data_IF_216550158076
#
_entry.id   IF_216550158076
#
_cell.length_a   1.000
_cell.length_b   1.000
_cell.length_c   1.000
_cell.angle_alpha   90.00
_cell.angle_beta   90.00
_cell.angle_gamma   90.00
#
_symmetry.space_group_name_H-M   'P 1'
#
loop_
_entity.id
_entity.type
_entity.pdbx_description
1 polymer ?
#
# COMPACT_ATOMS: atom_id res chain seq x y z
N UNK A 1 43.18 22.56 15.74
CA UNK A 1 42.02 21.74 16.02
C UNK A 1 40.83 21.94 14.85
N UNK A 2 40.87 21.48 13.92
CA UNK A 2 40.28 22.07 13.06
C UNK A 2 38.75 21.59 12.75
N UNK A 3 37.68 22.39 12.62
CA UNK A 3 36.50 21.89 13.01
C UNK A 3 36.07 21.21 11.90
N UNK A 4 35.56 19.90 12.97
CA UNK A 4 34.73 19.13 12.21
C UNK A 4 33.31 19.93 11.38
N UNK A 5 33.56 20.35 10.33
CA UNK A 5 32.79 20.78 9.37
C UNK A 5 31.65 19.79 9.15
N UNK A 6 30.46 19.53 9.47
CA UNK A 6 29.49 18.77 9.45
C UNK A 6 28.93 18.73 8.49
N UNK A 7 28.60 16.82 7.64
CA UNK A 7 27.75 16.57 6.40
C UNK A 7 26.78 16.20 6.86
N UNK A 8 26.07 17.43 7.19
CA UNK A 8 24.70 17.29 7.36
C UNK A 8 23.37 17.90 6.16
N UNK A 9 23.71 18.12 5.26
CA UNK A 9 22.68 18.59 4.06
C UNK A 9 22.38 17.32 3.37
N UNK A 10 22.93 16.67 2.89
CA UNK A 10 23.36 15.40 2.10
C UNK A 10 22.39 14.15 3.46
N UNK A 11 23.05 14.07 4.51
CA UNK A 11 22.59 13.55 5.33
C UNK A 11 21.04 13.82 5.34
N UNK A 12 20.70 14.84 5.86
CA UNK A 12 19.15 15.76 5.78
C UNK A 12 18.67 15.09 4.23
N UNK A 13 18.63 15.05 3.43
CA UNK A 13 18.21 14.74 2.43
C UNK A 13 17.59 12.87 2.27
N UNK A 14 18.95 12.51 2.17
CA UNK A 14 18.78 10.83 2.74
C UNK A 14 17.77 10.54 3.76
N UNK A 15 17.96 11.10 4.97
CA UNK A 15 16.09 10.89 6.05
C UNK A 15 15.49 11.28 5.33
N UNK A 16 15.21 12.25 4.60
CA UNK A 16 14.05 12.83 4.10
C UNK A 16 13.62 12.01 2.79
N UNK A 17 14.56 11.71 2.02
CA UNK A 17 14.17 10.37 1.05
C UNK A 17 13.91 8.83 1.62
N UNK A 18 14.24 8.04 2.96
CA UNK A 18 13.68 7.84 3.69
C UNK A 18 12.23 7.48 4.36
N UNK A 19 12.30 8.68 5.12
CA UNK A 19 10.87 9.09 5.47
C UNK A 19 9.71 9.36 4.29
N UNK A 20 9.85 10.01 3.01
CA UNK A 20 8.92 9.78 1.94
C UNK A 20 8.88 8.85 1.56
N UNK A 21 9.74 7.98 1.32
CA UNK A 21 9.60 6.43 0.72
C UNK A 21 8.99 5.72 1.60
N UNK A 22 9.25 5.69 3.21
CA UNK A 22 8.14 4.59 4.21
C UNK A 22 6.25 5.24 4.21
N UNK A 23 6.60 6.44 4.33
CA UNK A 23 5.06 6.79 4.28
C UNK A 23 4.66 6.67 2.96
N UNK A 24 5.03 6.69 1.86
CA UNK A 24 4.60 6.05 0.40
C UNK A 24 4.45 4.61 0.46
N UNK A 25 5.03 3.79 1.14
CA UNK A 25 5.05 2.71 0.87
C UNK A 25 4.18 1.97 2.11
N UNK A 26 3.53 2.78 3.39
CA UNK A 26 3.02 2.47 4.18
C UNK A 26 1.32 3.09 4.54
N UNK A 27 1.38 4.07 3.53
CA UNK A 27 0.71 5.07 3.53
C UNK A 27 -0.85 4.24 3.44
N UNK A 28 -1.10 3.23 2.99
CA UNK A 28 -2.33 2.63 2.95
C UNK A 28 -2.79 2.08 5.02
N UNK A 29 -1.52 1.76 4.95
CA UNK A 29 -1.93 0.82 6.71
C UNK A 29 -1.75 2.34 7.39
N UNK A 30 -0.81 3.23 7.36
CA UNK A 30 -1.36 4.72 8.36
C UNK A 30 -2.36 4.70 7.86
N UNK A 31 -3.39 4.74 6.89
CA UNK A 31 -4.66 5.35 6.63
C UNK A 31 -5.41 4.41 7.16
N UNK A 32 -5.31 3.63 7.43
CA UNK A 32 -6.46 2.56 7.98
C UNK A 32 -6.53 2.29 9.24
N UNK A 33 -5.43 2.13 10.05
CA UNK A 33 -5.39 2.16 11.23
C UNK A 33 -4.91 3.11 12.00
N UNK A 34 -4.42 3.93 11.38
CA UNK A 34 -4.41 5.37 12.10
C UNK A 34 -4.71 6.54 11.64
N UNK A 35 -5.67 6.76 10.90
CA UNK A 35 -6.31 7.53 9.92
C UNK A 35 -6.16 9.52 10.70
N UNK A 36 -6.44 9.74 11.49
CA UNK A 36 -5.82 10.97 12.20
C UNK A 36 -4.23 11.11 12.39
N UNK A 37 -3.60 10.14 12.52
CA UNK A 37 -2.20 10.45 13.38
C UNK A 37 -1.30 10.52 11.94
N UNK A 38 -1.64 9.45 10.44
CA UNK A 38 -1.42 9.96 9.63
C UNK A 38 -1.82 10.62 8.61
N UNK A 39 -2.38 12.11 8.61
CA UNK A 39 -2.87 13.35 8.30
C UNK A 39 -1.55 14.02 9.22
N UNK A 40 -1.24 13.77 10.38
CA UNK A 40 -0.09 14.37 10.76
C UNK A 40 1.34 14.69 10.35
N UNK A 41 1.59 13.30 9.52
CA UNK A 41 2.60 12.58 8.72
C UNK A 41 3.31 13.90 7.43
N UNK A 42 2.02 14.54 7.02
CA UNK A 42 2.29 15.31 5.93
C UNK A 42 2.60 16.95 6.08
N UNK A 43 2.56 17.51 7.30
CA UNK A 43 3.04 18.71 8.01
C UNK A 43 4.43 18.63 8.26
N UNK A 44 4.65 17.11 9.29
CA UNK A 44 5.93 16.93 9.67
C UNK A 44 6.77 16.94 8.73
N UNK A 45 6.71 16.06 7.62
CA UNK A 45 7.12 16.00 6.11
C UNK A 45 7.60 17.78 5.51
N UNK A 46 6.50 18.50 5.28
CA UNK A 46 6.43 19.41 4.99
C UNK A 46 8.12 20.21 5.78
N UNK A 47 7.65 20.46 7.35
CA UNK A 47 8.53 21.07 7.86
C UNK A 47 10.20 20.41 7.64
N UNK A 48 10.33 18.95 7.43
CA UNK A 48 11.69 18.48 7.33
C UNK A 48 11.90 18.85 5.91
N UNK A 49 11.46 19.05 5.12
CA UNK A 49 11.51 19.78 3.52
C UNK A 49 11.90 20.97 3.48
N UNK A 50 11.19 22.22 4.55
CA UNK A 50 11.77 23.30 4.29
C UNK A 50 13.11 23.55 4.81
N UNK A 51 13.32 22.52 6.21
CA UNK A 51 14.56 22.53 6.74
C UNK A 51 15.84 21.63 5.86
N UNK A 52 15.73 20.82 5.07
CA UNK A 52 16.11 20.44 4.00
C UNK A 52 16.77 21.59 2.76
N UNK A 53 15.76 22.24 2.72
CA UNK A 53 16.24 22.87 1.19
C UNK A 53 17.43 24.11 2.63
N UNK A 54 16.79 24.63 3.32
CA UNK A 54 17.40 26.07 3.86
C UNK A 54 18.69 25.35 3.83
N UNK A 55 19.20 24.41 4.61
CA UNK A 55 20.51 23.76 4.87
C UNK A 55 20.97 23.63 3.37
N UNK A 56 20.49 23.09 2.18
CA UNK A 56 21.15 22.73 1.09
C UNK A 56 21.49 24.17 0.27
N UNK A 57 20.53 25.47 0.74
CA UNK A 57 20.83 26.59 0.17
C UNK A 57 22.74 27.28 0.69
N UNK A 58 22.54 27.02 2.23
CA UNK A 58 23.49 27.25 2.81
C UNK A 58 24.78 26.55 2.16
N UNK A 59 25.08 25.47 1.91
CA UNK A 59 26.04 24.71 1.57
C UNK A 59 26.14 24.82 -0.31
N UNK A 60 25.28 25.03 -0.87
CA UNK A 60 25.22 25.79 -2.12
C UNK A 60 26.42 27.37 -2.06
N UNK A 61 26.17 28.41 -1.39
CA UNK A 61 26.82 29.29 -0.83
C UNK A 61 28.02 29.45 -0.56
N UNK A 62 28.58 28.17 -0.11
CA UNK A 62 29.23 28.11 1.09
C UNK A 62 30.62 27.15 0.00
N UNK A 63 31.99 26.80 0.66
CA UNK A 63 32.90 25.95 0.36
C UNK A 63 32.55 24.85 -0.08
N UNK A 64 30.62 24.08 0.42
CA UNK A 64 30.57 22.75 -0.23
C UNK A 64 29.63 22.68 -0.71
N UNK A 65 29.44 23.64 -2.27
CA UNK A 65 28.56 23.52 -3.43
C UNK A 65 28.66 22.13 -3.95
N UNK A 66 29.44 21.10 -4.18
CA UNK A 66 29.30 19.87 -4.38
C UNK A 66 28.34 19.27 -3.77
N UNK A 67 28.62 19.23 -2.47
CA UNK A 67 27.76 18.35 -1.34
C UNK A 67 26.12 18.82 -1.17
N UNK A 68 26.19 20.26 -1.68
CA UNK A 68 24.49 21.02 -1.92
C UNK A 68 24.09 20.73 -3.51
N UNK A 69 24.77 20.39 -4.37
CA UNK A 69 24.33 20.20 -5.53
C UNK A 69 23.59 18.61 -5.34
N UNK A 70 24.98 17.91 -4.65
CA UNK A 70 24.15 16.34 -4.62
C UNK A 70 22.56 16.14 -3.75
N UNK A 71 22.77 16.79 -2.49
CA UNK A 71 21.56 17.47 -1.61
C UNK A 71 20.62 17.52 -2.36
N UNK A 72 20.74 18.63 -3.58
CA UNK A 72 19.37 19.07 -4.72
C UNK A 72 18.89 18.10 -5.19
N UNK A 73 19.87 17.47 -5.73
CA UNK A 73 19.57 15.88 -7.09
C UNK A 73 18.64 15.03 -6.47
N UNK A 74 19.25 14.91 -4.70
CA UNK A 74 18.25 13.58 -4.17
C UNK A 74 16.94 14.00 -3.97
N UNK A 75 16.97 15.78 -3.41
CA UNK A 75 15.91 15.91 -3.05
C UNK A 75 15.05 15.86 -4.61
N UNK A 76 15.14 16.62 -5.66
CA UNK A 76 14.10 16.36 -6.97
C UNK A 76 14.05 14.84 -7.20
N UNK A 77 15.17 14.31 -7.29
CA UNK A 77 15.05 12.61 -7.46
C UNK A 77 13.50 11.81 -6.48
N UNK A 78 13.95 12.23 -5.06
CA UNK A 78 13.03 12.39 -4.46
C UNK A 78 11.61 12.41 -4.69
N UNK A 79 11.60 13.70 -4.98
CA UNK A 79 10.01 14.01 -5.43
C UNK A 79 9.57 13.24 -6.74
N UNK A 80 10.52 12.94 -7.61
CA UNK A 80 9.91 12.27 -8.97
C UNK A 80 9.71 11.33 -7.96
N UNK A 81 10.46 10.29 -7.72
CA UNK A 81 9.85 9.22 -7.50
C UNK A 81 8.62 8.98 -6.28
N UNK A 82 8.63 9.82 -5.19
CA UNK A 82 7.61 9.83 -4.48
C UNK A 82 6.23 10.19 -5.28
N UNK A 83 6.10 10.56 -6.74
CA UNK A 83 4.76 11.25 -7.25
C UNK A 83 4.37 10.52 -8.39
N UNK A 84 5.37 9.92 -9.02
CA UNK A 84 5.36 9.34 -10.14
C UNK A 84 5.47 7.59 -10.25
N UNK A 85 6.09 7.03 -9.10
CA UNK A 85 5.96 5.85 -8.60
C UNK A 85 5.15 5.03 -8.04
N UNK A 86 3.88 4.11 -8.96
CA UNK A 86 3.03 3.45 -8.46
C UNK A 86 2.95 2.73 -7.42
N UNK A 87 3.65 3.21 -6.16
CA UNK A 87 3.85 2.64 -4.54
C UNK A 87 2.76 1.53 -4.41
N UNK A 88 1.57 1.75 -4.41
CA UNK A 88 0.87 1.08 -4.15
C UNK A 88 0.45 0.14 -5.10
N UNK A 89 0.43 -0.21 -6.47
CA UNK A 89 0.28 -1.25 -7.30
C UNK A 89 1.60 -2.01 -7.11
N UNK A 90 2.53 -1.30 -7.04
CA UNK A 90 4.19 -2.01 -6.55
C UNK A 90 3.94 -3.41 -5.34
N UNK A 91 3.54 -2.56 -4.62
CA UNK A 91 3.26 -3.16 -2.93
C UNK A 91 2.44 -4.30 -2.97
N UNK A 92 1.15 -4.25 -4.13
CA UNK A 92 -0.25 -5.08 -3.95
C UNK A 92 0.66 -6.42 -4.50
N UNK A 93 1.63 -6.18 -5.24
CA UNK A 93 1.95 -7.48 -6.64
C UNK A 93 2.97 -8.17 -5.63
N UNK A 94 3.62 -7.41 -5.09
CA UNK A 94 4.49 -8.06 -4.07
C UNK A 94 4.31 -8.83 -3.04
N UNK A 95 2.77 -8.40 -2.10
CA UNK A 95 2.02 -8.85 -1.49
C UNK A 95 1.57 -10.50 -2.17
N UNK A 96 1.13 -9.80 -3.33
CA UNK A 96 -0.01 -11.53 -3.78
C UNK A 96 1.30 -12.34 -3.88
N UNK A 97 2.41 -12.17 -3.94
CA UNK A 97 3.59 -13.35 -4.67
C UNK A 97 3.84 -14.18 -3.16
N UNK A 98 3.87 -12.73 -2.02
CA UNK A 98 4.18 -13.44 -0.80
C UNK A 98 2.91 -14.48 -0.22
N UNK A 99 1.77 -13.72 -0.45
CA UNK A 99 0.66 -14.56 0.43
C UNK A 99 -0.35 -15.09 -0.36
N UNK A 100 -0.51 -15.28 -1.45
CA UNK A 100 -1.19 -16.05 -2.20
C UNK A 100 -1.15 -17.70 -1.65
N UNK A 101 0.01 -18.25 -1.28
CA UNK A 101 -0.06 -19.79 -0.88
C UNK A 101 -1.27 -19.79 0.73
N UNK A 102 -0.88 -18.62 1.42
CA UNK A 102 -2.12 -18.70 2.24
C UNK A 102 -3.42 -18.28 2.05
N UNK A 103 -3.22 -16.93 0.78
CA UNK A 103 -4.93 -17.04 0.69
C UNK A 103 -5.73 -18.48 0.37
N UNK A 104 -4.67 -19.08 -0.79
CA UNK A 104 -5.35 -20.45 -1.22
C UNK A 104 -5.88 -21.30 -0.31
N UNK A 105 -5.12 -21.54 0.77
CA UNK A 105 -5.44 -22.50 1.89
C UNK A 105 -6.22 -21.72 2.65
N UNK A 106 -6.84 -20.37 2.63
CA UNK A 106 -7.88 -20.19 3.18
C UNK A 106 -9.29 -19.65 2.34
N UNK A 107 -8.89 -19.86 0.76
CA UNK A 107 -10.01 -20.48 -0.17
C UNK A 107 -10.24 -21.71 -0.12
N UNK A 108 -9.58 -22.90 -0.16
CA UNK A 108 -9.70 -23.95 0.23
C UNK A 108 -10.32 -24.31 1.45
N UNK A 109 -10.31 -23.90 2.80
CA UNK A 109 -11.10 -23.67 3.74
C UNK A 109 -12.66 -23.32 4.15
N UNK A 110 -12.67 -22.37 3.31
CA UNK A 110 -13.87 -21.69 2.94
C UNK A 110 -14.83 -22.90 2.25
N UNK A 111 -14.25 -23.00 0.63
CA UNK A 111 -14.68 -24.23 -0.07
C UNK A 111 -15.26 -25.41 0.62
N UNK A 112 -14.45 -25.91 1.89
CA UNK A 112 -15.23 -27.24 2.61
C UNK A 112 -15.80 -26.87 3.96
N UNK A 113 -16.23 -25.53 3.66
CA UNK A 113 -17.01 -25.27 4.91
C UNK A 113 -16.63 -24.70 6.26
N UNK A 114 -15.19 -24.88 6.54
CA UNK A 114 -14.70 -25.05 7.72
C UNK A 114 -14.35 -23.73 7.93
N UNK A 115 -14.51 -22.61 7.48
CA UNK A 115 -14.57 -21.18 7.66
C UNK A 115 -15.63 -21.05 6.98
N UNK A 116 -16.39 -20.08 7.69
CA UNK A 116 -17.19 -19.07 7.15
C UNK A 116 -18.30 -19.54 6.16
N UNK A 117 -19.34 -18.74 5.57
CA UNK A 117 -20.34 -19.15 4.51
C UNK A 117 -20.71 -18.43 3.27
N UNK A 118 -21.65 -18.33 2.70
CA UNK A 118 -21.49 -17.49 1.38
C UNK A 118 -22.14 -15.91 1.92
N UNK A 119 -22.32 -14.76 1.29
CA UNK A 119 -22.24 -13.44 1.69
C UNK A 119 -22.04 -13.14 2.94
N UNK A 120 -20.93 -13.24 3.31
CA UNK A 120 -20.67 -12.95 4.64
C UNK A 120 -19.11 -12.20 4.92
N UNK A 121 -19.00 -11.16 6.06
CA UNK A 121 -17.52 -10.93 6.79
C UNK A 121 -17.01 -11.75 7.75
N UNK A 122 -15.71 -12.61 7.18
CA UNK A 122 -15.64 -13.69 7.67
C UNK A 122 -14.19 -12.86 8.76
N UNK A 123 -14.09 -13.15 10.27
CA UNK A 123 -12.68 -12.81 10.72
C UNK A 123 -11.67 -13.94 10.65
N UNK A 124 -10.60 -14.26 10.13
CA UNK A 124 -9.75 -14.96 10.09
C UNK A 124 -8.93 -15.82 11.29
N UNK A 125 -8.58 -16.80 11.92
CA UNK A 125 -7.95 -17.43 12.45
C UNK A 125 -6.57 -17.00 12.65
N UNK A 126 -6.46 -16.95 13.54
CA UNK A 126 -4.90 -16.15 13.97
C UNK A 126 -3.61 -16.51 12.77
N UNK A 127 -3.75 -17.70 12.57
CA UNK A 127 -2.99 -17.96 11.93
C UNK A 127 -2.70 -17.49 10.11
N UNK A 128 -4.39 -17.12 10.07
CA UNK A 128 -4.39 -16.60 8.31
C UNK A 128 -4.80 -15.04 8.59
N UNK A 129 -4.89 -14.46 9.84
CA UNK A 129 -4.55 -12.60 9.52
C UNK A 129 -4.38 -11.87 8.48
N UNK A 130 -3.16 -12.58 8.45
CA UNK A 130 -2.09 -11.38 7.34
C UNK A 130 -2.40 -12.09 6.13
N UNK A 131 -3.59 -12.56 5.73
CA UNK A 131 -3.71 -12.67 4.46
C UNK A 131 -4.48 -11.53 3.93
N UNK A 132 -5.36 -10.77 4.72
CA UNK A 132 -5.91 -9.49 3.99
C UNK A 132 -5.52 -8.41 5.47
N UNK A 133 -5.41 -7.47 4.64
CA UNK A 133 -4.73 -6.41 5.48
C UNK A 133 -5.40 -5.91 6.79
N UNK A 134 -6.89 -6.53 7.61
CA UNK A 134 -7.61 -5.79 8.20
C UNK A 134 -8.05 -7.33 9.10
N UNK A 135 -6.93 -8.68 8.68
CA UNK A 135 -7.29 -9.70 8.91
C UNK A 135 -9.01 -10.86 8.82
N UNK A 136 -9.51 -9.64 7.96
CA UNK A 136 -11.43 -9.98 7.48
C UNK A 136 -11.25 -10.62 5.88
N UNK A 137 -12.03 -11.44 5.48
CA UNK A 137 -12.21 -11.29 4.09
C UNK A 137 -13.57 -11.97 3.63
N UNK A 138 -14.19 -10.95 2.93
CA UNK A 138 -15.45 -11.39 2.66
C UNK A 138 -15.77 -12.50 1.70
N UNK A 139 -16.64 -12.71 1.94
CA UNK A 139 -17.17 -14.46 1.17
C UNK A 139 -17.94 -14.38 0.13
N UNK A 140 -17.65 -13.78 -1.14
CA UNK A 140 -18.98 -13.35 -1.71
C UNK A 140 -20.19 -14.46 -2.39
N UNK A 141 -19.32 -15.45 -2.79
CA UNK A 141 -19.94 -16.75 -2.81
C UNK A 141 -19.44 -18.34 -2.61
N UNK A 142 -20.29 -19.16 -2.09
CA UNK A 142 -19.60 -20.39 -1.65
C UNK A 142 -20.64 -21.36 -1.65
N UNK A 143 -20.93 -21.64 -2.82
CA UNK A 143 -22.06 -22.84 -3.45
C UNK A 143 -21.94 -23.51 -4.45
N UNK A 144 -22.84 -23.79 -5.25
CA UNK A 144 -23.42 -24.28 -6.40
C UNK A 144 -22.70 -23.71 -7.78
N UNK A 145 -22.33 -22.47 -7.76
CA UNK A 145 -21.43 -21.72 -8.99
C UNK A 145 -20.30 -21.11 -8.77
N UNK A 146 -19.79 -22.00 -7.66
CA UNK A 146 -18.40 -21.47 -7.42
C UNK A 146 -17.70 -20.88 -5.90
N UNK A 147 -16.80 -20.36 -5.82
CA UNK A 147 -16.24 -20.05 -4.81
C UNK A 147 -15.70 -18.77 -5.25
N UNK A 148 -16.61 -17.37 -4.84
CA UNK A 148 -16.06 -16.18 -4.71
C UNK A 148 -15.13 -15.64 -3.48
N UNK A 149 -13.86 -14.92 -3.14
CA UNK A 149 -13.85 -14.55 -1.87
C UNK A 149 -12.66 -13.22 -2.07
N UNK A 150 -12.45 -12.09 -1.55
CA UNK A 150 -12.27 -10.83 -1.32
C UNK A 150 -11.21 -10.68 -0.23
N UNK A 151 -9.91 -10.71 -0.41
CA UNK A 151 -8.88 -10.32 0.86
C UNK A 151 -8.58 -8.61 0.40
N UNK A 152 -9.34 -8.02 1.24
CA UNK A 152 -8.50 -6.14 1.75
C UNK A 152 -7.09 -6.24 1.35
N UNK A 153 -6.64 -5.40 0.43
CA UNK A 153 -5.59 -4.35 0.28
C UNK A 153 -5.97 -3.32 1.51
N UNK A 154 -6.85 -2.93 1.06
CA UNK A 154 -7.00 -1.56 1.38
C UNK A 154 -8.42 -1.26 1.33
N UNK A 155 -9.04 -1.29 2.68
CA UNK A 155 -10.40 -1.08 3.08
C UNK A 155 -10.95 0.47 2.44
N UNK A 156 -10.66 1.44 2.09
CA UNK A 156 -10.91 2.34 1.64
C UNK A 156 -12.06 3.11 2.61
N UNK A 157 -11.25 4.02 3.91
CA UNK A 157 -12.60 4.84 4.59
C UNK A 157 -13.24 5.84 3.29
N UNK A 158 -12.83 6.77 2.96
CA UNK A 158 -13.49 7.82 2.18
C UNK A 158 -12.65 7.41 0.64
N UNK A 159 -12.74 6.29 0.35
CA UNK A 159 -12.33 5.99 -1.30
C UNK A 159 -12.93 4.65 -1.66
N UNK A 160 -12.71 4.04 -2.86
CA UNK A 160 -12.89 2.99 -3.18
C UNK A 160 -12.07 2.38 -2.52
N UNK A 161 -12.21 0.86 -2.19
CA UNK A 161 -11.63 0.09 -2.18
C UNK A 161 -10.47 -0.90 -3.00
N UNK A 162 -9.10 -1.47 -2.27
CA UNK A 162 -8.75 -2.41 -3.05
C UNK A 162 -8.46 -3.63 -3.02
N UNK A 163 -8.93 -4.66 -3.46
CA UNK A 163 -9.15 -6.21 -3.15
C UNK A 163 -8.20 -7.36 -3.98
N UNK A 164 -7.81 -8.40 -3.74
CA UNK A 164 -7.09 -9.19 -4.29
C UNK A 164 -8.45 -10.46 -3.80
N UNK A 165 -8.70 -10.88 -5.19
CA UNK A 165 -9.74 -11.36 -4.99
C UNK A 165 -9.89 -13.19 -6.12
N UNK A 166 -10.28 -14.37 -5.07
CA UNK A 166 -10.25 -15.35 -6.02
C UNK A 166 -11.91 -15.49 -6.36
N UNK A 167 -11.86 -16.07 -7.27
CA UNK A 167 -13.19 -16.26 -8.25
C UNK A 167 -13.26 -17.35 -9.07
N UNK A 168 -13.66 -18.44 -9.07
CA UNK A 168 -13.97 -19.18 -10.30
C UNK A 168 -14.91 -19.25 -11.58
N UNK A 169 -15.74 -18.75 -11.16
CA UNK A 169 -16.41 -17.99 -12.31
C UNK A 169 -15.52 -16.87 -12.66
N UNK A 170 -14.35 -16.45 -12.43
CA UNK A 170 -13.65 -15.13 -13.16
C UNK A 170 -13.64 -14.19 -12.39
N UNK A 171 -13.98 -13.00 -13.63
CA UNK A 171 -14.38 -11.65 -13.84
C UNK A 171 -15.87 -11.31 -13.88
N UNK A 172 -16.28 -12.13 -14.91
CA UNK A 172 -18.01 -12.12 -14.69
C UNK A 172 -18.92 -12.23 -13.56
N UNK A 173 -18.42 -13.13 -12.66
CA UNK A 173 -18.29 -13.42 -11.41
C UNK A 173 -18.31 -12.15 -10.34
N UNK A 174 -17.42 -11.74 -10.30
CA UNK A 174 -17.30 -10.54 -9.85
C UNK A 174 -17.79 -9.23 -10.11
N UNK A 175 -18.01 -9.15 -11.27
CA UNK A 175 -18.96 -7.50 -11.62
C UNK A 175 -20.44 -8.68 -11.45
N UNK A 176 -20.45 -9.10 -11.46
CA UNK A 176 -22.03 -9.64 -11.24
C UNK A 176 -22.34 -10.03 -9.46
N UNK A 177 -21.45 -10.41 -8.52
CA UNK A 177 -21.42 -10.33 -6.79
C UNK A 177 -20.90 -9.02 -6.56
N UNK A 178 -19.88 -7.89 -6.57
CA UNK A 178 -19.53 -6.88 -6.59
C UNK A 178 -20.42 -5.93 -6.21
N UNK A 179 -21.54 -5.78 -5.56
CA UNK A 179 -22.59 -4.72 -5.48
C UNK A 179 -22.58 -3.80 -4.44
N UNK A 180 -21.67 -4.14 -3.75
CA UNK A 180 -21.43 -2.90 -2.63
C UNK A 180 -20.86 -1.37 -2.96
N UNK A 181 -20.17 -1.56 -4.22
CA UNK A 181 -19.52 -0.53 -4.98
C UNK A 181 -19.01 -0.80 -6.59
N UNK A 182 -18.82 0.41 -7.21
CA UNK A 182 -18.77 0.23 -8.67
C UNK A 182 -17.66 -0.53 -8.88
N UNK A 183 -17.23 -1.45 -9.75
CA UNK A 183 -15.71 -2.18 -9.84
C UNK A 183 -15.76 -1.08 -11.27
N UNK A 184 -14.37 -0.17 -10.59
CA UNK A 184 -13.57 0.75 -11.52
C UNK A 184 -12.86 -0.38 -12.55
N UNK A 185 -12.04 -1.27 -12.09
CA UNK A 185 -11.08 -2.22 -12.86
C UNK A 185 -10.92 -3.66 -12.23
N UNK A 186 -10.25 -4.83 -13.26
CA UNK A 186 -10.42 -6.14 -12.35
C UNK A 186 -9.10 -6.24 -13.80
N UNK A 187 -7.76 -6.62 -12.95
CA UNK A 187 -6.60 -7.13 -13.61
C UNK A 187 -6.56 -8.52 -13.01
N UNK A 188 -5.79 -9.44 -14.12
CA UNK A 188 -5.53 -10.83 -13.63
C UNK A 188 -4.35 -11.11 -12.75
N UNK A 189 -4.16 -11.62 -11.66
CA UNK A 189 -3.01 -11.64 -11.10
C UNK A 189 -2.47 -13.31 -12.08
N UNK A 190 -3.35 -13.95 -12.36
CA UNK A 190 -3.01 -15.25 -13.22
C UNK A 190 -4.02 -16.10 -12.42
N UNK A 191 -4.47 -17.84 -12.86
CA UNK A 191 -5.33 -18.35 -12.57
C UNK A 191 -6.76 -18.06 -12.18
N UNK A 192 -7.36 -18.08 -11.22
CA UNK A 192 -8.31 -17.43 -10.71
C UNK A 192 -8.32 -16.09 -9.77
N UNK A 193 -7.31 -15.44 -9.99
CA UNK A 193 -7.23 -14.64 -8.85
C UNK A 193 -6.87 -12.92 -9.72
N UNK A 194 -7.55 -12.09 -9.25
CA UNK A 194 -7.52 -10.96 -10.02
C UNK A 194 -7.75 -9.79 -9.17
N UNK A 195 -6.78 -8.53 -9.34
CA UNK A 195 -6.44 -7.34 -8.86
C UNK A 195 -8.08 -6.24 -8.87
N UNK A 196 -8.68 -6.17 -7.93
CA UNK A 196 -9.97 -5.68 -8.31
C UNK A 196 -9.93 -3.95 -7.42
N UNK A 197 -10.60 -3.06 -8.02
CA UNK A 197 -10.39 -1.72 -7.49
C UNK A 197 -12.28 -1.20 -7.56
N UNK A 198 -12.58 -1.05 -6.54
CA UNK A 198 -13.92 0.01 -6.57
C UNK A 198 -14.12 0.96 -6.16
N UNK A 199 -15.28 1.88 -6.35
CA UNK A 199 -15.04 3.59 -6.05
C UNK A 199 -15.79 3.44 -5.12
N UNK A 200 -16.59 4.66 -5.06
CA UNK A 200 -17.17 4.95 -3.23
C UNK A 200 -18.50 5.77 -3.88
#
# INVERSE_FOLDING_TARGET
>A
MEKKKSRHSLLWAVIFFILCFANSWWSDTLFDNLFIFALLVYPILLIILIVCIVKIIKDLKGERTVQGGLALVLLIGTYSVCSLFPFGAVKVKADYMRLTPMRQEVVDKIASGEIGGSSVLVNLPAKYKRASSDGTVYVYENGKDGVEVGFWEFRGMLSGSRIVMYADGGEEQIRDNESGHPVVSVESLGGNWYYVVTDY
#
